data_IF_784823117101
#
_entry.id   IF_784823117101
#
_cell.length_a   1.000
_cell.length_b   1.000
_cell.length_c   1.000
_cell.angle_alpha   90.00
_cell.angle_beta   90.00
_cell.angle_gamma   90.00
#
_symmetry.space_group_name_H-M   'P 1'
#
loop_
_entity.id
_entity.type
_entity.pdbx_description
1 polymer ?
#
# COMPACT_ATOMS: atom_id res chain seq x y z
N UNK A 1 6.97 -20.86 13.14
CA UNK A 1 5.96 -20.18 11.96
C UNK A 1 6.04 -20.34 10.71
N UNK A 2 5.00 -20.75 10.03
CA UNK A 2 4.55 -20.90 8.89
C UNK A 2 5.54 -19.71 7.95
N UNK A 3 6.23 -19.37 7.41
CA UNK A 3 6.46 -18.54 5.80
C UNK A 3 5.23 -17.90 5.15
N UNK A 4 4.35 -17.10 5.61
CA UNK A 4 3.52 -16.37 5.16
C UNK A 4 3.33 -15.07 6.52
N UNK A 5 2.81 -14.07 5.55
CA UNK A 5 2.11 -12.94 6.03
C UNK A 5 0.29 -12.93 5.67
N UNK A 6 -0.17 -12.67 6.53
CA UNK A 6 -1.70 -13.14 6.18
C UNK A 6 -2.21 -11.65 5.89
N UNK A 7 -2.01 -10.88 6.34
CA UNK A 7 -2.24 -9.14 6.98
C UNK A 7 -1.51 -8.16 7.18
N UNK A 8 -1.25 -6.90 6.53
CA UNK A 8 -0.60 -5.80 7.23
C UNK A 8 -1.73 -4.89 6.94
N UNK A 9 -1.81 -3.94 8.43
CA UNK A 9 -2.68 -3.41 8.53
C UNK A 9 -2.34 -2.15 8.89
N UNK A 10 -2.73 -1.08 8.09
CA UNK A 10 -2.63 0.62 8.33
C UNK A 10 -3.37 1.22 9.59
N UNK A 11 -2.72 1.45 10.26
CA UNK A 11 -3.25 2.81 11.33
C UNK A 11 -3.54 3.80 10.67
N UNK A 12 -5.04 4.13 10.40
CA UNK A 12 -5.15 5.52 9.66
C UNK A 12 -5.82 6.35 10.37
N UNK A 13 -5.41 7.74 10.03
CA UNK A 13 -6.08 8.76 10.39
C UNK A 13 -7.64 9.50 9.94
N UNK A 14 -7.92 8.74 8.49
CA UNK A 14 -8.76 9.70 7.73
C UNK A 14 -9.13 8.15 7.13
N UNK A 15 -9.97 7.53 7.62
CA UNK A 15 -10.33 6.48 7.07
C UNK A 15 -11.26 6.54 5.47
N UNK A 16 -12.37 7.35 5.53
CA UNK A 16 -13.12 7.40 4.97
C UNK A 16 -11.91 7.63 3.21
N UNK A 17 -11.36 8.86 3.46
CA UNK A 17 -10.25 9.00 2.26
C UNK A 17 -9.25 7.93 2.02
N UNK A 18 -8.85 7.29 3.04
CA UNK A 18 -7.72 5.93 2.42
C UNK A 18 -9.05 4.71 2.08
N UNK A 19 -9.94 4.80 2.63
CA UNK A 19 -10.94 4.02 1.46
C UNK A 19 -11.26 4.09 0.58
N UNK A 20 -11.62 5.54 0.11
CA UNK A 20 -11.94 5.69 -1.42
C UNK A 20 -10.99 5.73 -2.28
N UNK A 21 -8.98 5.78 -1.76
CA UNK A 21 -8.11 5.90 -2.47
C UNK A 21 -7.72 4.03 -2.53
N UNK A 22 -7.66 3.58 -1.65
CA UNK A 22 -7.56 1.75 -2.42
C UNK A 22 -8.81 1.21 -2.60
N UNK A 23 -10.47 1.52 -2.43
CA UNK A 23 -11.53 1.07 -3.45
C UNK A 23 -11.75 1.62 -4.47
N UNK A 24 -11.66 2.73 -4.54
CA UNK A 24 -12.67 3.63 -5.65
C UNK A 24 -11.24 4.30 -6.63
N UNK A 25 -9.99 4.33 -5.84
CA UNK A 25 -9.10 4.62 -6.85
C UNK A 25 -8.05 3.57 -7.38
N UNK A 26 -7.99 2.84 -6.61
CA UNK A 26 -6.85 1.60 -6.91
C UNK A 26 -7.68 0.22 -7.18
N UNK A 27 -8.97 0.15 -7.11
CA UNK A 27 -10.07 -0.83 -7.23
C UNK A 27 -9.72 -2.10 -6.56
N UNK A 28 -9.06 -1.87 -5.22
CA UNK A 28 -8.85 -3.01 -4.54
C UNK A 28 -10.56 -3.44 -3.87
N UNK A 29 -10.32 -5.14 -4.11
CA UNK A 29 -11.84 -5.77 -3.70
C UNK A 29 -11.72 -5.53 -2.07
N UNK A 30 -13.03 -5.39 -1.82
CA UNK A 30 -13.35 -5.13 -0.36
C UNK A 30 -13.90 -6.95 0.38
N UNK A 31 -13.56 -7.20 1.51
CA UNK A 31 -14.00 -8.19 1.86
C UNK A 31 -15.10 -7.88 3.33
N UNK A 32 -16.27 -8.34 2.97
CA UNK A 32 -17.07 -8.25 4.15
C UNK A 32 -17.56 -7.05 4.89
N UNK A 33 -16.99 -5.97 3.80
CA UNK A 33 -17.02 -4.48 4.55
C UNK A 33 -18.90 -3.92 4.66
N UNK A 34 -19.08 -3.29 5.58
CA UNK A 34 -20.34 -2.25 5.80
C UNK A 34 -19.73 -1.20 6.26
N UNK A 35 -20.59 -0.36 5.89
CA UNK A 35 -20.54 1.35 5.84
C UNK A 35 -20.71 1.67 7.43
N UNK A 36 -19.69 2.11 8.28
CA UNK A 36 -19.07 2.07 9.89
C UNK A 36 -18.64 0.91 10.03
N UNK A 37 -17.85 0.34 9.37
CA UNK A 37 -17.62 -0.61 10.21
C UNK A 37 -16.05 0.10 10.18
N UNK A 38 -15.27 0.07 11.33
CA UNK A 38 -13.66 0.18 11.89
C UNK A 38 -12.77 -0.22 10.86
N UNK A 39 -12.89 -1.88 11.02
CA UNK A 39 -11.88 -2.65 10.07
C UNK A 39 -12.35 -2.71 9.10
N UNK A 40 -11.65 -2.40 7.90
CA UNK A 40 -11.68 -2.78 6.45
C UNK A 40 -10.52 -3.53 6.18
N UNK A 41 -10.77 -4.68 5.56
CA UNK A 41 -10.46 -5.52 4.77
C UNK A 41 -10.45 -5.62 3.16
N UNK A 42 -8.90 -5.70 2.27
CA UNK A 42 -9.03 -5.89 1.23
C UNK A 42 -8.43 -7.11 1.33
N UNK A 43 -9.43 -8.27 0.01
CA UNK A 43 -9.01 -9.29 -0.72
C UNK A 43 -8.39 -9.37 -1.30
N UNK A 44 -6.72 -9.17 -1.16
CA UNK A 44 -5.66 -9.12 -2.15
C UNK A 44 -5.33 -10.92 -2.47
N UNK A 45 -4.46 -11.09 -3.61
CA UNK A 45 -3.58 -12.49 -3.51
C UNK A 45 -2.64 -12.84 -2.50
N UNK A 46 -2.56 -13.39 -2.00
CA UNK A 46 -1.16 -13.46 -0.81
C UNK A 46 -1.88 -13.02 0.14
N UNK A 47 -0.61 -11.94 1.00
CA UNK A 47 -1.20 -10.96 1.90
C UNK A 47 -2.56 -10.37 1.73
N UNK A 48 -3.32 -10.19 2.52
CA UNK A 48 -4.49 -8.90 2.28
C UNK A 48 -4.09 -7.82 3.15
N UNK A 49 -4.39 -6.96 3.02
CA UNK A 49 -4.32 -5.36 3.64
C UNK A 49 -5.26 -4.93 4.19
N UNK A 50 -4.88 -4.21 5.27
CA UNK A 50 -6.36 -3.92 6.33
C UNK A 50 -6.21 -2.19 6.86
N UNK A 51 -7.17 -1.55 6.85
CA UNK A 51 -7.63 -0.67 7.58
C UNK A 51 -7.66 -0.32 8.53
N UNK A 52 -7.29 0.42 9.60
CA UNK A 52 -8.11 0.25 11.09
C UNK A 52 -7.76 1.80 11.66
N UNK A 53 -8.86 2.44 12.35
CA UNK A 53 -8.22 3.64 13.49
C UNK A 53 -6.95 3.45 13.89
N UNK A 54 -5.79 4.89 13.59
CA UNK A 54 -4.71 4.30 14.30
C UNK A 54 -4.73 4.54 15.79
N UNK A 55 -5.46 4.93 16.31
CA UNK A 55 -5.34 5.35 17.64
C UNK A 55 -6.10 4.15 18.18
N UNK A 56 -7.10 3.21 18.02
CA UNK A 56 -7.37 1.99 17.74
C UNK A 56 -6.48 0.65 17.96
N UNK A 57 -5.77 1.09 16.67
CA UNK A 57 -4.38 -0.12 16.34
C UNK A 57 -3.73 -0.14 17.38
N UNK A 58 -3.29 1.64 18.11
CA UNK A 58 -1.88 1.46 18.78
C UNK A 58 -2.80 0.97 20.34
N UNK A 59 -3.77 1.32 20.68
CA UNK A 59 -4.88 1.10 22.17
C UNK A 59 -4.59 -1.01 21.84
N UNK A 60 -5.22 -1.50 20.74
CA UNK A 60 -5.19 -2.94 20.73
C UNK A 60 -3.85 -3.59 20.91
N UNK A 61 -2.43 -3.14 20.46
CA UNK A 61 -1.62 -3.40 20.52
C UNK A 61 -0.98 -2.88 21.51
N UNK A 62 -1.37 -2.13 22.70
CA UNK A 62 -1.02 -1.62 24.30
C UNK A 62 0.86 -0.54 23.70
N UNK A 63 0.48 -0.20 22.86
CA UNK A 63 1.64 0.75 22.08
C UNK A 63 1.52 2.36 22.28
N UNK A 64 2.48 3.09 22.02
CA UNK A 64 2.07 4.91 22.12
C UNK A 64 1.75 4.99 20.64
N UNK A 65 0.57 5.87 20.36
CA UNK A 65 -0.11 6.08 19.11
C UNK A 65 1.13 7.37 18.31
N UNK A 66 2.17 8.07 18.69
CA UNK A 66 3.22 8.95 18.86
C UNK A 66 4.11 8.33 17.98
N UNK A 67 4.61 9.38 17.01
CA UNK A 67 5.37 8.82 15.81
C UNK A 67 5.23 9.75 14.79
N UNK A 68 5.99 10.21 13.73
CA UNK A 68 5.78 10.64 12.73
C UNK A 68 7.47 10.82 11.66
N UNK A 69 7.54 10.91 10.68
CA UNK A 69 8.74 10.57 9.68
C UNK A 69 8.54 8.83 9.17
N UNK A 70 9.38 8.70 8.83
CA UNK A 70 9.88 7.14 7.88
C UNK A 70 9.80 6.21 8.59
N UNK A 71 8.68 5.35 8.30
CA UNK A 71 8.09 4.17 9.57
C UNK A 71 8.87 2.48 9.04
N UNK A 72 10.14 3.11 8.40
CA UNK A 72 11.22 1.88 8.07
C UNK A 72 10.25 0.86 7.23
N UNK A 73 9.18 0.74 6.88
CA UNK A 73 8.58 -0.36 5.71
C UNK A 73 8.04 0.34 4.80
N UNK A 74 8.25 -0.13 3.46
CA UNK A 74 7.67 0.19 1.87
C UNK A 74 7.03 -1.13 1.44
N UNK A 75 5.76 -0.97 0.68
CA UNK A 75 5.31 -1.92 0.00
C UNK A 75 5.54 -2.23 -1.39
N UNK A 76 5.69 -3.16 -1.90
CA UNK A 76 5.81 -3.26 -3.78
C UNK A 76 4.59 -3.95 -3.95
N UNK A 77 4.87 -3.40 -5.26
CA UNK A 77 3.98 -4.23 -6.61
C UNK A 77 4.57 -3.84 -7.31
N UNK A 78 4.39 -5.45 -7.89
CA UNK A 78 5.60 -5.75 -9.09
C UNK A 78 4.62 -5.65 -10.51
N UNK A 79 5.36 -5.60 -11.55
CA UNK A 79 4.63 -5.55 -12.69
C UNK A 79 5.86 -6.62 -13.41
N UNK A 80 5.24 -6.86 -14.65
CA UNK A 80 5.97 -7.87 -15.67
C UNK A 80 6.65 -7.47 -16.58
N UNK A 81 6.51 -5.47 -17.10
CA UNK A 81 7.05 -4.53 -17.43
C UNK A 81 7.27 -3.11 -17.24
N UNK A 82 8.25 -2.54 -17.64
CA UNK A 82 8.39 -1.64 -17.77
C UNK A 82 7.02 -0.19 -17.69
N UNK A 83 6.61 -1.02 -19.06
CA UNK A 83 5.19 0.21 -19.58
C UNK A 83 3.90 -0.36 -18.09
N UNK A 84 3.94 -1.55 -17.39
CA UNK A 84 3.46 -1.56 -16.60
C UNK A 84 3.78 -1.06 -15.05
N UNK A 85 4.46 -0.73 -14.60
CA UNK A 85 5.35 -0.12 -13.93
C UNK A 85 4.70 1.35 -14.33
N UNK A 86 4.69 2.16 -15.54
CA UNK A 86 4.63 3.19 -15.52
C UNK A 86 3.22 3.29 -15.55
N UNK A 87 1.97 2.82 -16.04
CA UNK A 87 0.99 2.60 -15.67
C UNK A 87 0.21 2.65 -14.50
N UNK A 88 0.66 1.83 -13.31
CA UNK A 88 -0.11 1.88 -12.30
C UNK A 88 0.57 2.85 -11.52
N UNK A 89 1.76 3.36 -11.44
CA UNK A 89 2.05 4.81 -11.20
C UNK A 89 1.28 5.72 -11.46
N UNK A 90 0.85 5.99 -12.39
CA UNK A 90 -0.51 7.27 -12.66
C UNK A 90 -1.54 6.66 -12.65
N UNK A 91 -2.28 5.76 -12.16
CA UNK A 91 -3.24 5.27 -11.63
C UNK A 91 -3.24 5.75 -9.95
N UNK A 92 -2.05 5.28 -9.58
CA UNK A 92 -1.72 5.45 -8.11
C UNK A 92 -2.01 7.26 -7.74
N UNK A 93 -0.88 8.02 -8.71
CA UNK A 93 -1.27 9.78 -8.49
C UNK A 93 -2.87 9.95 -9.24
N UNK A 94 -3.39 9.39 -10.44
CA UNK A 94 -5.18 9.78 -10.33
C UNK A 94 -5.75 9.45 -9.08
N UNK A 95 -5.76 8.10 -8.44
CA UNK A 95 -6.23 7.71 -7.36
C UNK A 95 -5.73 9.05 -5.77
N UNK A 96 -4.58 9.79 -6.16
CA UNK A 96 -4.50 10.92 -4.89
C UNK A 96 -3.34 10.40 -4.48
N UNK A 97 -2.15 9.42 -4.88
CA UNK A 97 -1.02 9.33 -4.59
C UNK A 97 0.15 10.56 -4.41
N UNK A 98 0.79 10.80 -3.89
CA UNK A 98 2.15 11.78 -4.07
C UNK A 98 3.23 10.95 -4.80
N UNK A 99 3.63 11.57 -5.54
CA UNK A 99 4.95 10.95 -5.83
C UNK A 99 6.00 11.03 -5.32
N UNK A 100 6.86 10.42 -5.03
CA UNK A 100 8.00 10.31 -3.85
C UNK A 100 8.95 10.18 -4.77
N UNK A 101 9.48 9.03 -5.81
CA UNK A 101 10.81 8.98 -6.58
C UNK A 101 9.67 8.50 -8.17
N UNK A 102 10.22 9.43 -9.10
CA UNK A 102 9.54 8.94 -10.56
C UNK A 102 9.87 7.32 -10.72
N UNK A 103 9.44 6.26 -11.68
CA UNK A 103 9.96 5.64 -12.24
C UNK A 103 11.24 5.67 -13.01
N UNK A 104 11.99 4.82 -12.59
CA UNK A 104 13.22 4.86 -13.37
C UNK A 104 14.04 3.61 -13.75
N UNK A 105 15.34 3.98 -14.38
CA UNK A 105 16.18 2.43 -14.67
C UNK A 105 16.88 2.58 -13.40
N UNK A 106 17.55 1.08 -12.71
CA UNK A 106 17.93 1.16 -10.91
C UNK A 106 19.02 0.70 -11.53
N UNK A 107 20.26 0.64 -10.71
CA UNK A 107 21.54 -0.16 -10.94
C UNK A 107 21.36 -1.60 -10.25
N UNK A 108 20.32 -2.08 -10.19
CA UNK A 108 20.48 -3.63 -10.34
C UNK A 108 19.71 -4.59 -11.53
N UNK A 109 19.67 -3.41 -12.69
CA UNK A 109 18.79 -4.19 -14.27
C UNK A 109 17.49 -3.83 -13.91
N UNK A 110 16.65 -3.59 -12.79
CA UNK A 110 15.24 -3.11 -12.87
C UNK A 110 14.43 -1.92 -12.84
N UNK A 111 13.35 -1.63 -13.40
CA UNK A 111 13.10 -0.70 -13.08
C UNK A 111 11.87 0.08 -11.94
N UNK A 112 11.90 0.85 -11.36
CA UNK A 112 11.09 0.93 -10.15
C UNK A 112 10.92 2.34 -9.88
N UNK A 113 9.96 2.97 -8.97
CA UNK A 113 9.57 4.19 -8.62
C UNK A 113 8.60 4.25 -7.13
N UNK A 114 8.49 5.21 -6.28
CA UNK A 114 7.98 5.07 -4.65
C UNK A 114 6.69 6.22 -5.17
N UNK A 115 5.56 6.05 -4.58
CA UNK A 115 4.61 6.75 -4.51
C UNK A 115 3.85 6.61 -3.02
N UNK A 116 3.91 7.72 -2.45
CA UNK A 116 3.37 7.53 -0.75
C UNK A 116 0.98 7.92 -1.00
N UNK A 117 0.77 6.93 -0.43
CA UNK A 117 -0.80 6.54 -0.31
C UNK A 117 -1.03 8.31 0.41
N UNK A 118 -2.01 8.63 0.27
CA UNK A 118 -3.07 9.87 0.88
C UNK A 118 -2.43 10.22 2.78
N UNK A 119 -2.00 9.26 3.04
CA UNK A 119 -1.33 9.60 4.73
C UNK A 119 0.18 9.35 4.96
N UNK A 120 0.70 8.97 3.61
CA UNK A 120 2.02 8.80 4.15
C UNK A 120 2.74 7.63 3.79
N UNK A 121 1.95 6.44 3.50
CA UNK A 121 2.34 4.83 3.40
C UNK A 121 3.06 5.21 2.24
N UNK A 122 4.57 4.40 2.24
CA UNK A 122 5.12 4.21 1.15
C UNK A 122 5.22 2.69 0.19
N UNK A 123 4.22 2.81 -1.37
CA UNK A 123 4.46 2.04 -2.44
C UNK A 123 6.01 2.14 -3.30
N UNK A 124 6.79 0.94 -3.67
CA UNK A 124 7.35 0.77 -4.66
C UNK A 124 6.83 -0.01 -5.45
N UNK A 125 6.46 0.90 -7.10
CA UNK A 125 5.89 0.48 -7.91
C UNK A 125 7.09 -0.92 -8.93
N UNK A 126 7.63 -1.57 -9.25
CA UNK A 126 8.74 -2.13 -10.08
C UNK A 126 8.37 -3.46 -11.13
N UNK A 127 9.32 -3.39 -12.33
CA UNK A 127 9.85 -4.45 -12.88
C UNK A 127 11.10 -4.92 -12.56
N UNK A 128 11.03 -6.50 -12.00
CA UNK A 128 12.37 -6.79 -11.77
C UNK A 128 12.88 -7.91 -12.67
N UNK A 129 13.32 -7.65 -13.66
CA UNK A 129 14.15 -8.83 -14.84
C UNK A 129 14.66 -9.85 -14.00
N UNK A 130 15.25 -9.83 -12.81
CA UNK A 130 16.19 -11.01 -12.24
C UNK A 130 14.94 -12.07 -11.45
N UNK A 131 14.05 -11.91 -10.75
CA UNK A 131 12.83 -12.34 -10.16
C UNK A 131 11.58 -12.22 -10.61
N UNK A 132 10.77 -13.31 -10.99
CA UNK A 132 9.53 -12.86 -10.94
C UNK A 132 8.85 -12.67 -9.56
N UNK A 133 8.52 -12.06 -9.34
CA UNK A 133 7.42 -11.45 -8.17
C UNK A 133 6.03 -10.83 -8.49
N UNK A 134 5.54 -10.90 -9.78
CA UNK A 134 4.29 -10.59 -10.36
C UNK A 134 3.28 -11.72 -9.58
#
# INVERSE_FOLDING_TARGET
MKPKISLITFGVRDPDRMLAFYRDGLGLPLHNYKPGDDMVMFRLEGTWLGLFPRDELAKDATVSVEGSGFSGVAIAHNEPSKEGVDAVFAEALAAGATAVKAPEDVFWGGYSGYFADPEGNLWEVAFNPLTDLT
#
